data_IF_550503056683
#
_entry.id   IF_550503056683
#
_cell.length_a   1.000
_cell.length_b   1.000
_cell.length_c   1.000
_cell.angle_alpha   90.00
_cell.angle_beta   90.00
_cell.angle_gamma   90.00
#
_symmetry.space_group_name_H-M   'P 1'
#
loop_
_entity.id
_entity.type
_entity.pdbx_description
1 polymer ?
#
# COMPACT_ATOMS: atom_id res chain seq x y z
N UNK A 1 2.32 -9.80 -7.52
CA UNK A 1 3.28 -8.87 -8.00
C UNK A 1 3.85 -8.65 -6.93
N UNK A 2 5.80 -8.65 -7.28
CA UNK A 2 6.49 -7.87 -6.40
C UNK A 2 6.71 -6.47 -6.37
N UNK A 3 6.89 -6.50 -4.88
CA UNK A 3 7.34 -5.28 -4.08
C UNK A 3 8.72 -4.83 -3.51
N UNK A 4 8.98 -3.67 -3.13
CA UNK A 4 10.32 -3.57 -2.35
C UNK A 4 9.38 -2.17 -1.36
N UNK A 5 9.58 -2.83 -0.06
CA UNK A 5 9.50 -1.46 1.22
C UNK A 5 11.09 -0.42 1.14
N UNK A 6 10.34 0.96 1.16
CA UNK A 6 11.44 1.34 1.15
C UNK A 6 11.31 2.87 1.81
N UNK A 7 11.83 3.40 3.11
CA UNK A 7 11.09 3.59 4.43
C UNK A 7 9.69 3.91 4.52
N UNK A 8 9.26 4.54 4.20
CA UNK A 8 7.75 4.90 4.55
C UNK A 8 6.79 4.18 3.32
N UNK A 9 7.06 3.99 2.00
CA UNK A 9 6.91 3.58 1.12
C UNK A 9 7.10 1.85 0.40
N UNK A 10 5.99 1.28 -0.79
CA UNK A 10 6.08 0.24 -0.74
C UNK A 10 5.70 0.36 -2.71
N UNK A 11 7.23 0.30 -3.13
CA UNK A 11 7.07 0.08 -4.52
C UNK A 11 6.96 -0.98 -5.11
N UNK A 12 6.02 -1.26 -6.12
CA UNK A 12 5.38 -2.21 -7.18
C UNK A 12 6.24 -2.02 -8.38
N UNK A 13 7.76 -3.23 -8.33
CA UNK A 13 7.94 -3.07 -9.62
C UNK A 13 7.71 -4.05 -10.20
N UNK A 14 6.63 -4.00 -11.61
CA UNK A 14 5.80 -4.97 -12.14
C UNK A 14 5.34 -4.54 -13.20
N UNK A 15 5.26 -4.90 -14.04
CA UNK A 15 4.78 -4.62 -15.69
C UNK A 15 3.20 -4.22 -15.28
N UNK A 16 2.56 -5.47 -14.38
CA UNK A 16 1.06 -5.15 -14.19
C UNK A 16 0.74 -4.57 -13.05
N UNK A 17 1.88 -3.69 -12.57
CA UNK A 17 1.22 -2.32 -11.61
C UNK A 17 0.73 -1.08 -12.07
N UNK A 18 0.56 -1.50 -13.40
CA UNK A 18 -0.18 -0.54 -14.11
C UNK A 18 -1.88 -0.84 -13.84
N UNK A 19 -2.02 -2.03 -13.56
CA UNK A 19 -3.68 -2.32 -13.55
C UNK A 19 -4.02 -1.95 -12.40
N UNK A 20 -3.06 -2.25 -11.33
CA UNK A 20 -3.14 -1.61 -10.00
C UNK A 20 -3.97 -0.34 -10.13
N UNK A 21 -2.91 0.51 -11.01
CA UNK A 21 -3.32 2.02 -11.28
C UNK A 21 -4.97 2.33 -11.78
N UNK A 22 -4.99 1.78 -12.91
CA UNK A 22 -6.06 2.06 -13.96
C UNK A 22 -7.25 1.72 -13.57
N UNK A 23 -7.22 0.21 -12.80
CA UNK A 23 -8.91 0.00 -12.52
C UNK A 23 -9.14 0.00 -11.54
N UNK A 24 -8.11 1.04 -10.11
CA UNK A 24 -9.14 0.80 -8.94
C UNK A 24 -8.00 1.77 -8.09
N UNK A 25 -7.53 3.03 -8.99
CA UNK A 25 -6.60 4.05 -8.33
C UNK A 25 -5.83 3.67 -6.92
N UNK A 26 -5.25 2.40 -6.88
CA UNK A 26 -3.77 2.67 -6.35
C UNK A 26 -3.26 2.73 -6.13
N UNK A 27 -2.20 3.88 -5.19
CA UNK A 27 -0.70 4.63 -5.56
C UNK A 27 -1.12 5.63 -6.44
N UNK A 28 0.17 6.07 -6.45
CA UNK A 28 0.81 6.92 -7.48
C UNK A 28 1.80 6.18 -8.26
N UNK A 29 1.42 6.49 -9.76
CA UNK A 29 2.41 6.08 -10.68
C UNK A 29 3.85 6.60 -11.20
N UNK A 30 4.63 6.32 -10.58
CA UNK A 30 6.05 7.04 -10.94
C UNK A 30 6.85 6.28 -12.14
N UNK A 31 7.79 6.78 -12.53
CA UNK A 31 9.15 6.48 -13.57
C UNK A 31 9.59 5.18 -13.06
N UNK A 32 9.33 4.83 -11.73
CA UNK A 32 10.30 3.19 -11.06
C UNK A 32 9.18 2.15 -11.37
N UNK A 33 8.09 2.68 -11.12
CA UNK A 33 6.65 1.89 -10.16
C UNK A 33 5.64 2.72 -10.17
N UNK A 34 4.74 1.39 -9.04
CA UNK A 34 3.57 1.96 -8.77
C UNK A 34 3.95 1.95 -7.37
N UNK A 35 3.85 3.58 -6.69
CA UNK A 35 4.22 3.62 -5.49
C UNK A 35 3.11 3.59 -4.47
N UNK A 36 3.07 2.89 -3.52
CA UNK A 36 1.66 2.83 -2.57
C UNK A 36 2.59 3.29 -1.20
N UNK A 37 1.31 3.64 -0.30
CA UNK A 37 1.51 3.77 1.20
C UNK A 37 0.86 2.77 1.87
N UNK A 38 2.33 2.58 2.77
CA UNK A 38 2.18 2.08 3.89
C UNK A 38 0.46 1.02 4.23
N UNK A 39 -0.29 2.10 4.13
CA UNK A 39 -1.55 2.02 4.47
C UNK A 39 -2.29 1.10 3.12
N UNK A 40 -2.18 1.47 1.39
CA UNK A 40 -2.62 0.96 0.80
C UNK A 40 -1.78 -0.38 0.46
N UNK A 41 -0.47 -0.60 0.95
CA UNK A 41 0.25 -1.80 0.68
C UNK A 41 0.12 -2.96 1.71
N UNK A 42 -0.70 -2.49 2.97
CA UNK A 42 -0.99 -3.38 3.75
C UNK A 42 -2.45 -4.30 3.56
N UNK A 43 -3.16 -3.31 2.49
CA UNK A 43 -4.58 -3.84 2.01
C UNK A 43 -4.30 -4.66 0.91
N UNK A 44 -3.20 -4.12 0.32
CA UNK A 44 -3.46 -5.47 -1.16
C UNK A 44 -2.42 -6.72 -0.75
N UNK A 45 -1.66 -6.17 0.49
CA UNK A 45 -0.97 -7.27 1.07
C UNK A 45 -2.13 -8.84 1.36
N UNK A 46 -2.44 -8.43 2.20
CA UNK A 46 -3.76 -8.79 2.97
C UNK A 46 -4.82 -9.22 2.06
N UNK A 47 -4.63 -8.70 0.56
CA UNK A 47 -6.01 -9.53 -0.55
C UNK A 47 -4.93 -10.35 -1.49
N UNK A 48 -3.60 -10.86 -0.98
CA UNK A 48 -3.07 -11.52 -2.18
C UNK A 48 -2.49 -10.81 -3.25
N UNK A 49 -2.38 -9.58 -3.52
CA UNK A 49 -2.32 -8.75 -4.86
C UNK A 49 -1.15 -8.56 -4.76
N UNK A 50 0.42 -8.20 -3.65
CA UNK A 50 1.18 -7.87 -4.24
C UNK A 50 1.89 -8.76 -2.87
N UNK A 51 3.48 -8.89 -2.98
CA UNK A 51 4.42 -9.50 -2.23
C UNK A 51 5.47 -8.40 -2.15
N UNK A 52 6.03 -7.99 -0.73
CA UNK A 52 6.42 -7.23 -0.04
C UNK A 52 8.00 -7.95 0.31
N UNK A 53 8.85 -6.92 -0.52
CA UNK A 53 9.97 -7.54 0.07
C UNK A 53 10.78 -6.27 0.96
N UNK A 54 11.71 -6.88 1.57
CA UNK A 54 12.72 -5.59 2.58
C UNK A 54 13.96 -6.01 2.63
N UNK A 55 15.23 -5.86 1.63
CA UNK A 55 15.99 -6.24 0.88
C UNK A 55 16.00 -7.74 0.61
N UNK A 56 16.66 -8.82 1.50
CA UNK A 56 16.17 -10.22 1.06
C UNK A 56 15.13 -11.28 1.68
N UNK A 57 14.44 -10.34 2.50
CA UNK A 57 13.33 -10.85 3.64
C UNK A 57 12.23 -11.00 2.90
N UNK A 58 11.33 -11.05 3.46
CA UNK A 58 9.90 -11.14 2.46
C UNK A 58 8.65 -10.62 4.12
N UNK A 59 8.08 -9.66 3.89
CA UNK A 59 7.61 -9.03 4.36
C UNK A 59 6.01 -9.74 4.76
N UNK A 60 5.82 -9.56 5.57
CA UNK A 60 4.48 -10.20 5.91
C UNK A 60 3.39 -9.05 7.01
N UNK A 61 1.89 -9.74 6.44
CA UNK A 61 0.87 -8.62 7.43
C UNK A 61 1.09 -8.59 8.83
N UNK A 62 2.21 -9.48 9.50
CA UNK A 62 2.12 -8.83 11.31
C UNK A 62 3.62 -7.71 10.83
N UNK A 63 4.77 -8.06 9.99
CA UNK A 63 5.50 -6.64 9.98
C UNK A 63 4.71 -5.56 9.63
N UNK A 64 3.96 -5.56 8.39
CA UNK A 64 3.80 -4.54 7.90
C UNK A 64 3.11 -3.47 8.91
N UNK A 65 1.93 -4.77 9.23
CA UNK A 65 1.03 -3.75 10.68
C UNK A 65 1.73 -3.39 11.79
N UNK A 66 3.20 -3.81 12.14
CA UNK A 66 4.55 -3.75 13.41
C UNK A 66 4.18 -2.54 12.91
N UNK A 67 5.11 -2.10 11.81
CA UNK A 67 5.33 -0.38 11.23
C UNK A 67 4.38 0.36 11.09
N UNK A 68 2.93 0.21 11.00
CA UNK A 68 1.82 1.00 10.92
C UNK A 68 1.86 1.48 12.24
N UNK A 69 1.60 0.64 13.51
CA UNK A 69 1.35 0.41 14.65
C UNK A 69 2.24 1.70 15.19
N UNK A 70 3.47 1.63 15.27
CA UNK A 70 4.99 2.05 15.80
C UNK A 70 4.45 3.21 15.13
N UNK A 71 4.14 3.85 13.92
CA UNK A 71 3.69 5.14 13.27
C UNK A 71 2.54 5.80 13.62
N UNK A 72 1.57 4.79 14.90
CA UNK A 72 0.52 5.67 15.22
C UNK A 72 -0.76 5.76 14.31
N UNK A 73 -0.68 4.93 13.04
CA UNK A 73 -1.64 5.54 11.74
C UNK A 73 -2.41 4.39 11.50
N UNK A 74 -2.40 3.63 12.55
CA UNK A 74 -3.48 1.86 12.50
C UNK A 74 -4.90 2.27 12.07
N UNK A 75 -4.79 3.22 13.02
CA UNK A 75 -6.68 3.82 12.52
C UNK A 75 -7.04 3.97 10.95
N UNK A 76 -5.65 4.86 10.39
CA UNK A 76 -6.12 5.31 9.58
C UNK A 76 -6.30 4.15 8.24
N UNK A 77 -5.89 2.91 8.35
CA UNK A 77 -5.73 1.92 7.96
C UNK A 77 -7.43 0.87 7.92
N UNK A 78 -8.12 1.11 9.55
CA UNK A 78 -9.25 1.02 9.38
C UNK A 78 -10.17 1.17 8.37
N UNK A 79 -10.17 2.48 8.48
CA UNK A 79 -10.86 3.14 7.62
C UNK A 79 -10.29 3.07 6.37
N UNK A 80 -9.61 3.14 5.64
CA UNK A 80 -9.16 3.31 4.50
C UNK A 80 -9.54 1.64 4.15
N UNK A 81 -9.64 0.61 4.75
CA UNK A 81 -9.98 -0.76 4.50
C UNK A 81 -11.81 -1.38 4.51
N UNK A 82 -12.22 -0.33 5.35
CA UNK A 82 -13.63 -0.70 5.40
C UNK A 82 -13.92 0.29 4.14
N UNK A 83 -13.87 1.34 3.69
CA UNK A 83 -14.15 2.32 2.62
C UNK A 83 -13.78 1.53 1.43
N UNK A 84 -13.02 0.84 1.13
CA UNK A 84 -12.06 0.06 -0.10
C UNK A 84 -12.77 -1.34 -0.33
N UNK A 85 -13.27 -1.71 1.05
CA UNK A 85 -14.16 -2.94 0.96
C UNK A 85 -15.27 -2.78 0.12
N UNK A 86 -15.91 -1.36 0.57
CA UNK A 86 -17.53 -1.16 0.22
C UNK A 86 -17.41 -0.68 -1.30
N UNK A 87 -16.01 -0.48 -2.07
CA UNK A 87 -15.91 -0.18 -2.99
C UNK A 87 -15.34 1.62 -3.83
N UNK A 88 -15.66 2.11 -2.62
CA UNK A 88 -14.89 3.51 -2.91
C UNK A 88 -13.60 3.26 -3.41
N UNK A 89 -13.47 4.49 -4.23
CA UNK A 89 -12.24 5.27 -4.81
C UNK A 89 -11.43 6.10 -3.80
N UNK A 90 -10.68 5.68 -2.61
CA UNK A 90 -9.87 6.57 -1.83
C UNK A 90 -8.19 6.94 -2.40
N UNK A 91 -8.27 8.21 -2.61
CA UNK A 91 -6.64 8.78 -2.65
C UNK A 91 -6.72 9.06 -1.54
N UNK A 92 -5.36 9.13 -1.13
CA UNK A 92 -4.57 9.65 -0.26
C UNK A 92 -4.39 10.86 0.19
N UNK A 93 -5.49 11.88 0.62
CA UNK A 93 -5.77 13.24 0.68
C UNK A 93 -5.12 14.14 1.67
N UNK A 94 -3.95 13.52 2.38
CA UNK A 94 -3.13 13.80 3.77
C UNK A 94 -2.25 15.29 3.34
N UNK A 95 -2.94 16.34 2.33
CA UNK A 95 -2.73 17.34 1.49
C UNK A 95 -3.20 18.40 2.24
N UNK A 96 -4.58 18.33 3.09
CA UNK A 96 -5.48 18.74 3.94
C UNK A 96 -5.13 18.36 5.44
N UNK A 97 -4.39 18.77 6.03
CA UNK A 97 -3.93 18.14 7.11
C UNK A 97 -5.20 18.36 8.57
N UNK A 98 -5.10 17.17 8.91
CA UNK A 98 -5.51 16.92 10.10
C UNK A 98 -4.59 16.05 11.18
#
# INVERSE_FOLDING_TARGET
MNSILKDDRVIVIDEHAHNLYNKRYYGNLTGIGLELSLIEALYLLKKDKILIFDGENIVDETHLTGIIKDKHVYSHYLVYSDLRTRGYIIKTGFKYGS
#
